data_IF_314103932424
#
_entry.id   IF_314103932424
#
_cell.length_a   1.000
_cell.length_b   1.000
_cell.length_c   1.000
_cell.angle_alpha   90.00
_cell.angle_beta   90.00
_cell.angle_gamma   90.00
#
_symmetry.space_group_name_H-M   'P 1'
#
loop_
_entity.id
_entity.type
_entity.pdbx_description
1 polymer ?
#
# COMPACT_ATOMS: atom_id res chain seq x y z
N UNK A 1 -6.61 26.23 12.51
CA UNK A 1 -6.52 25.09 11.38
C UNK A 1 -7.68 24.48 11.42
N UNK A 2 -8.55 24.65 10.78
CA UNK A 2 -9.76 24.39 10.51
C UNK A 2 -9.79 22.66 10.28
N UNK A 3 -10.05 21.82 10.86
CA UNK A 3 -11.01 20.41 10.72
C UNK A 3 -11.80 20.33 10.05
N UNK A 4 -11.18 19.97 8.43
CA UNK A 4 -12.47 19.43 8.07
C UNK A 4 -12.98 18.34 8.79
N UNK A 5 -14.19 19.05 8.49
CA UNK A 5 -15.32 17.14 9.08
C UNK A 5 -14.97 16.43 8.80
N UNK A 6 -14.53 15.09 8.97
CA UNK A 6 -14.75 14.07 8.19
C UNK A 6 -16.06 13.46 7.51
N UNK A 7 -15.63 13.58 5.90
CA UNK A 7 -17.00 13.01 5.54
C UNK A 7 -17.50 11.82 5.99
N UNK A 8 -18.74 11.41 5.40
CA UNK A 8 -19.05 9.66 5.93
C UNK A 8 -18.45 8.80 5.49
N UNK A 9 -18.19 7.73 6.40
CA UNK A 9 -17.31 6.43 5.96
C UNK A 9 -17.64 5.57 4.79
N UNK A 10 -16.43 5.62 3.53
CA UNK A 10 -16.45 4.40 2.69
C UNK A 10 -16.90 3.42 3.13
N UNK A 11 -18.27 2.82 2.78
CA UNK A 11 -18.30 1.12 3.27
C UNK A 11 -17.58 0.78 2.45
N UNK A 12 -16.89 -0.23 2.60
CA UNK A 12 -15.85 -1.19 1.42
C UNK A 12 -16.02 -2.84 2.15
N UNK A 13 -15.95 -3.41 0.92
CA UNK A 13 -16.12 -5.05 1.57
C UNK A 13 -14.96 -5.17 2.06
N UNK A 14 -14.02 -4.88 1.66
CA UNK A 14 -12.49 -5.34 1.73
C UNK A 14 -11.66 -4.17 1.71
N UNK A 15 -10.79 -3.79 2.64
CA UNK A 15 -9.75 -2.81 2.71
C UNK A 15 -8.23 -3.49 2.28
N UNK A 16 -7.63 -3.59 1.27
CA UNK A 16 -5.96 -3.84 1.37
C UNK A 16 -4.86 -2.66 1.73
N UNK A 17 -4.29 -3.53 2.85
CA UNK A 17 -3.34 -2.55 3.29
C UNK A 17 -1.98 -3.02 2.65
N UNK A 18 -1.73 -2.53 1.79
CA UNK A 18 -0.51 -2.38 0.74
C UNK A 18 -0.44 -2.36 -0.96
N UNK A 19 0.08 -1.55 -1.54
CA UNK A 19 -0.14 -2.30 -3.15
C UNK A 19 0.79 -2.90 -3.95
N UNK A 20 2.03 -3.78 -3.20
CA UNK A 20 2.63 -4.63 -3.45
C UNK A 20 2.53 -5.58 -4.58
N UNK A 21 3.01 -6.44 -4.86
CA UNK A 21 2.78 -7.70 -5.52
C UNK A 21 1.68 -8.56 -4.59
N UNK A 22 1.63 -8.78 -3.46
CA UNK A 22 1.12 -9.51 -2.34
C UNK A 22 -0.77 -8.78 -2.76
N UNK A 23 -0.71 -7.46 -2.27
CA UNK A 23 -2.05 -6.73 -2.32
C UNK A 23 -2.70 -7.13 -3.81
N UNK A 24 -1.89 -6.60 -5.02
CA UNK A 24 -1.88 -6.43 -6.09
C UNK A 24 -2.86 -7.94 -6.50
N UNK A 25 -2.33 -8.79 -6.01
CA UNK A 25 -2.77 -10.64 -6.20
C UNK A 25 -4.18 -10.64 -5.94
N UNK A 26 -4.04 -9.99 -4.35
CA UNK A 26 -5.23 -10.58 -3.46
C UNK A 26 -6.72 -9.27 -3.81
N UNK A 27 -6.25 -8.54 -5.29
CA UNK A 27 -7.53 -8.06 -5.92
C UNK A 27 -8.22 -8.79 -6.89
N UNK A 28 -6.76 -10.01 -7.78
CA UNK A 28 -7.61 -10.72 -8.17
C UNK A 28 -8.09 -11.82 -7.85
N UNK A 29 -7.68 -11.80 -6.47
CA UNK A 29 -8.79 -13.29 -5.78
C UNK A 29 -9.68 -12.50 -5.42
N UNK A 30 -10.01 -11.80 -5.07
CA UNK A 30 -11.22 -11.27 -4.23
C UNK A 30 -12.35 -10.53 -5.67
N UNK A 31 -11.80 -10.44 -6.30
CA UNK A 31 -12.26 -10.63 -7.69
C UNK A 31 -13.01 -11.57 -8.35
N UNK A 32 -12.54 -12.30 -8.51
CA UNK A 32 -12.42 -13.93 -8.99
C UNK A 32 -14.26 -14.25 -8.20
N UNK A 33 -14.20 -13.89 -6.50
CA UNK A 33 -15.27 -14.35 -6.15
C UNK A 33 -15.93 -12.63 -6.02
N UNK A 34 -15.99 -11.81 -6.80
CA UNK A 34 -17.30 -10.71 -7.06
C UNK A 34 -17.27 -9.69 -6.11
N UNK A 35 -16.27 -10.01 -5.16
CA UNK A 35 -15.89 -9.23 -3.70
C UNK A 35 -15.32 -7.72 -4.28
N UNK A 36 -15.58 -6.17 -4.16
CA UNK A 36 -14.38 -4.90 -4.42
C UNK A 36 -13.66 -5.06 -3.13
N UNK A 37 -12.71 -4.42 -3.62
CA UNK A 37 -11.48 -3.91 -3.03
C UNK A 37 -11.13 -2.50 -3.17
N UNK A 38 -11.18 -1.82 -1.65
CA UNK A 38 -10.44 -0.55 -1.62
C UNK A 38 -8.66 -0.81 -1.29
N UNK A 39 -7.49 -0.32 -2.19
CA UNK A 39 -5.84 -0.25 -1.95
C UNK A 39 -5.49 0.96 -1.17
N UNK A 40 -5.01 0.68 0.01
CA UNK A 40 -4.49 1.92 0.60
C UNK A 40 -2.77 1.69 0.57
N UNK A 41 -2.24 2.44 0.01
CA UNK A 41 -0.98 2.76 -0.05
C UNK A 41 0.03 4.23 0.27
N UNK A 42 0.80 3.84 0.93
CA UNK A 42 1.95 4.81 1.15
C UNK A 42 2.64 5.67 -0.32
N UNK A 43 2.87 4.81 -1.02
CA UNK A 43 3.59 5.03 -2.32
C UNK A 43 2.45 6.01 -3.62
N UNK A 44 2.89 6.72 -4.07
CA UNK A 44 1.89 7.52 -5.13
C UNK A 44 1.73 6.56 -6.69
N UNK A 45 2.36 5.78 -6.39
CA UNK A 45 1.98 4.18 -7.45
C UNK A 45 2.02 2.99 -6.88
N UNK A 46 1.71 2.05 -7.13
CA UNK A 46 1.58 0.26 -6.94
C UNK A 46 2.94 -0.01 -7.05
N UNK A 47 3.27 -0.97 -7.05
CA UNK A 47 4.52 -1.96 -7.00
C UNK A 47 5.20 -2.29 -5.78
N UNK A 48 4.81 -1.42 -4.57
CA UNK A 48 5.92 -1.46 -3.64
C UNK A 48 7.09 -1.48 -3.46
N UNK A 49 7.86 -2.32 -2.32
CA UNK A 49 9.32 -2.52 -2.66
C UNK A 49 10.11 -2.70 -4.36
N UNK A 50 8.95 -3.37 -5.27
CA UNK A 50 9.65 -4.19 -6.70
C UNK A 50 9.92 -2.77 -6.99
N UNK A 51 9.12 -1.86 -7.13
CA UNK A 51 9.31 -0.50 -7.59
C UNK A 51 9.64 0.43 -7.15
N UNK A 52 10.07 0.50 -5.90
CA UNK A 52 10.46 1.42 -5.14
C UNK A 52 11.87 1.41 -4.93
N UNK A 53 12.36 0.59 -4.40
CA UNK A 53 14.16 0.03 -4.00
C UNK A 53 14.70 -0.86 -5.22
N UNK A 54 14.21 -1.84 -6.09
CA UNK A 54 14.66 -2.72 -6.93
C UNK A 54 14.07 -2.42 -8.12
N UNK A 55 13.73 -2.01 -8.98
CA UNK A 55 12.78 -2.42 -10.24
C UNK A 55 13.65 -3.14 -11.25
N UNK A 56 15.21 -3.29 -11.01
CA UNK A 56 15.62 -3.73 -12.34
C UNK A 56 16.15 -5.22 -12.01
N UNK A 57 15.72 -5.33 -10.24
CA UNK A 57 16.60 -7.00 -9.81
C UNK A 57 15.71 -8.15 -10.12
N UNK A 58 16.26 -8.80 -10.57
CA UNK A 58 15.89 -10.35 -11.20
C UNK A 58 15.25 -11.32 -9.84
N UNK A 59 13.98 -11.86 -10.05
CA UNK A 59 13.29 -12.38 -9.32
C UNK A 59 12.98 -14.04 -9.85
N UNK A 60 13.03 -15.05 -9.03
CA UNK A 60 13.51 -16.28 -9.28
C UNK A 60 12.58 -17.50 -8.24
N UNK A 61 11.38 -16.68 -8.13
CA UNK A 61 11.15 -17.19 -6.76
C UNK A 61 9.03 -17.14 -7.03
N UNK A 62 8.92 -16.66 -8.08
CA UNK A 62 7.59 -16.55 -8.50
C UNK A 62 7.38 -18.02 -9.43
N UNK A 63 6.03 -18.44 -8.48
CA UNK A 63 5.49 -19.72 -9.83
C UNK A 63 5.02 -19.44 -10.86
N UNK A 64 5.84 -20.40 -11.71
CA UNK A 64 5.05 -20.41 -13.37
C UNK A 64 5.95 -19.13 -13.61
N UNK A 65 7.18 -18.44 -13.42
CA UNK A 65 7.38 -17.68 -13.83
C UNK A 65 9.25 -17.97 -13.39
N UNK A 66 10.42 -18.59 -14.41
CA UNK A 66 11.44 -18.76 -14.31
C UNK A 66 12.83 -17.24 -13.63
N UNK A 67 12.20 -16.62 -14.14
CA UNK A 67 12.84 -15.44 -13.99
C UNK A 67 11.97 -14.29 -14.88
N UNK A 68 11.79 -13.26 -13.85
CA UNK A 68 11.03 -11.88 -14.31
C UNK A 68 11.65 -10.54 -13.55
N UNK A 69 11.66 -9.43 -13.90
CA UNK A 69 11.98 -8.30 -13.22
C UNK A 69 10.83 -7.75 -12.62
N UNK A 70 11.56 -6.92 -11.29
CA UNK A 70 10.68 -6.56 -10.73
C UNK A 70 9.49 -5.57 -10.80
N UNK A 71 10.04 -4.96 -11.59
CA UNK A 71 8.60 -4.04 -12.65
C UNK A 71 8.37 -4.73 -13.23
N UNK A 72 8.66 -6.43 -14.00
CA UNK A 72 8.03 -6.36 -15.04
C UNK A 72 6.84 -7.45 -14.32
N UNK A 73 7.36 -7.73 -12.84
CA UNK A 73 5.98 -8.82 -12.01
C UNK A 73 4.91 -7.28 -11.61
N UNK A 74 5.08 -6.69 -11.49
CA UNK A 74 4.25 -5.20 -11.18
C UNK A 74 3.56 -5.11 -12.57
N UNK A 75 3.85 -4.95 -13.46
CA UNK A 75 3.43 -4.56 -14.71
C UNK A 75 2.25 -5.97 -14.97
N UNK A 76 2.74 -7.07 -15.05
CA UNK A 76 1.81 -8.19 -15.01
C UNK A 76 0.60 -8.49 -14.34
N UNK A 77 1.23 -8.23 -12.65
CA UNK A 77 -0.22 -7.86 -12.23
C UNK A 77 -1.36 -7.05 -12.04
N UNK A 78 -0.92 -5.61 -12.24
CA UNK A 78 -1.76 -4.76 -12.92
C UNK A 78 -2.27 -4.97 -14.19
N UNK A 79 -2.03 -5.94 -15.03
CA UNK A 79 -2.82 -6.08 -16.57
C UNK A 79 -3.91 -7.45 -15.68
N UNK A 80 -3.52 -8.17 -15.06
CA UNK A 80 -4.15 -9.29 -14.39
C UNK A 80 -5.27 -8.49 -13.29
N UNK A 81 -5.58 -7.80 -13.03
CA UNK A 81 -6.09 -7.18 -12.13
C UNK A 81 -7.02 -6.11 -12.56
N UNK A 82 -7.06 -5.54 -13.68
CA UNK A 82 -7.52 -4.28 -14.53
C UNK A 82 -8.64 -4.89 -14.77
N UNK A 83 -9.15 -6.35 -14.78
CA UNK A 83 -10.85 -6.40 -15.21
C UNK A 83 -12.07 -6.35 -14.01
N UNK A 84 -11.22 -5.98 -12.61
CA UNK A 84 -11.44 -6.37 -10.84
C UNK A 84 -12.05 -4.80 -10.96
N UNK A 85 -10.78 -3.78 -11.62
CA UNK A 85 -10.97 -2.26 -11.62
C UNK A 85 -11.33 -1.49 -9.81
N UNK A 86 -10.30 -1.88 -8.55
CA UNK A 86 -9.95 -1.90 -7.85
C UNK A 86 -9.90 -0.31 -7.76
N UNK A 87 -10.69 -0.09 -6.57
CA UNK A 87 -10.70 1.63 -5.66
C UNK A 87 -9.25 1.83 -5.29
N UNK A 88 -8.34 2.95 -5.71
CA UNK A 88 -7.17 3.46 -5.32
C UNK A 88 -6.83 4.00 -4.49
N UNK A 89 -6.30 4.32 -2.77
CA UNK A 89 -6.23 5.29 -2.30
C UNK A 89 -4.49 5.19 -2.03
N UNK A 90 -3.55 6.10 -2.92
CA UNK A 90 -2.29 5.87 -2.75
C UNK A 90 -2.01 7.08 -2.08
N UNK A 91 -0.43 7.39 -2.02
CA UNK A 91 -0.18 8.69 -1.10
C UNK A 91 -0.44 8.80 0.50
N UNK A 92 -1.40 7.56 0.83
CA UNK A 92 -2.25 7.67 2.31
C UNK A 92 -1.60 6.32 2.81
N UNK A 93 -1.51 6.79 4.13
CA UNK A 93 -0.78 5.38 4.96
C UNK A 93 -2.29 5.41 6.09
N UNK A 94 -2.19 4.24 6.56
CA UNK A 94 -3.27 3.42 6.88
C UNK A 94 -2.60 3.77 8.91
N UNK A 95 -3.26 4.49 9.35
CA UNK A 95 -2.94 5.57 10.72
C UNK A 95 -3.58 5.06 11.88
N UNK A 96 -5.28 4.35 11.75
CA UNK A 96 -5.79 3.68 12.84
C UNK A 96 -6.98 2.43 11.85
N UNK A 97 -6.78 1.48 13.27
CA UNK A 97 -7.46 0.19 12.96
C UNK A 97 -8.21 -0.09 14.15
N UNK A 98 -9.51 0.06 13.80
CA UNK A 98 -10.68 -0.47 15.48
C UNK A 98 -11.59 -1.38 14.93
N UNK A 99 -11.64 -2.73 15.48
CA UNK A 99 -13.01 -3.61 15.28
C UNK A 99 -13.67 -3.06 15.88
N UNK A 100 -15.37 -3.15 15.73
CA UNK A 100 -16.57 -2.94 15.81
C UNK A 100 -17.04 -4.29 16.54
N UNK A 101 -18.00 -3.89 17.52
CA UNK A 101 -18.80 -4.85 17.86
C UNK A 101 -19.62 -5.88 17.08
N UNK A 102 -20.04 -5.22 15.74
CA UNK A 102 -21.25 -5.82 14.38
C UNK A 102 -19.57 -6.47 13.89
N UNK A 103 -19.04 -6.75 14.32
CA UNK A 103 -17.61 -7.24 13.46
C UNK A 103 -16.75 -7.15 12.39
N UNK A 104 -17.18 -5.56 12.07
CA UNK A 104 -16.43 -4.76 10.87
C UNK A 104 -15.62 -4.12 11.44
N UNK A 105 -14.83 -3.11 10.76
CA UNK A 105 -13.49 -2.23 11.26
C UNK A 105 -13.71 -0.86 10.57
N UNK A 106 -13.40 -0.14 11.59
CA UNK A 106 -12.93 1.54 11.08
C UNK A 106 -11.38 1.09 10.93
N UNK A 107 -11.31 2.47 9.39
CA UNK A 107 -10.10 2.72 9.17
C UNK A 107 -9.82 3.84 9.02
N UNK A 108 -8.85 3.92 9.11
CA UNK A 108 -8.50 5.85 9.09
C UNK A 108 -7.06 5.80 8.70
N UNK A 109 -6.67 6.91 6.99
CA UNK A 109 -6.06 6.86 6.64
C UNK A 109 -5.39 8.41 7.22
N UNK A 110 -4.01 8.67 6.91
CA UNK A 110 -3.28 9.98 7.15
C UNK A 110 -4.00 11.06 6.43
N UNK A 111 -4.71 11.38 5.68
CA UNK A 111 -5.25 12.07 4.45
C UNK A 111 -6.76 12.11 5.28
N UNK A 112 -7.12 11.57 6.26
CA UNK A 112 -8.25 11.24 6.49
C UNK A 112 -9.35 10.86 5.83
N UNK A 113 -9.14 9.71 4.84
CA UNK A 113 -10.07 8.94 4.21
C UNK A 113 -10.39 7.90 5.69
N UNK A 114 -11.78 7.51 5.83
CA UNK A 114 -12.08 6.90 6.45
C UNK A 114 -13.00 5.87 6.18
N UNK A 115 -12.86 4.56 6.47
CA UNK A 115 -13.78 3.25 5.74
C UNK A 115 -14.72 2.40 6.85
N UNK A 116 -15.47 2.10 6.44
CA UNK A 116 -16.37 1.42 7.86
C UNK A 116 -16.27 -0.46 6.33
N UNK A 117 -14.98 -0.95 7.32
CA UNK A 117 -14.50 -2.40 6.12
C UNK A 117 -14.91 -3.38 6.50
N UNK A 118 -15.67 -4.44 5.99
CA UNK A 118 -16.39 -5.80 6.11
C UNK A 118 -14.80 -6.59 6.75
N UNK A 119 -13.70 -6.60 6.13
CA UNK A 119 -12.24 -7.33 6.23
C UNK A 119 -11.07 -5.90 5.89
N UNK A 120 -10.33 -6.81 6.35
CA UNK A 120 -8.52 -6.12 6.40
C UNK A 120 -8.02 -7.21 5.28
N UNK A 121 -6.95 -6.78 4.64
CA UNK A 121 -6.07 -7.42 4.50
C UNK A 121 -4.50 -6.62 4.36
N UNK A 122 -3.72 -7.22 5.57
CA UNK A 122 -2.52 -6.43 5.83
C UNK A 122 -1.28 -7.19 4.89
N UNK A 123 -1.32 -6.27 3.79
CA UNK A 123 0.06 -6.47 3.34
C UNK A 123 1.23 -5.52 2.63
N UNK A 124 1.28 -4.77 3.91
CA UNK A 124 2.04 -3.87 4.10
C UNK A 124 3.61 -3.93 3.73
N UNK A 125 4.04 -5.00 3.35
CA UNK A 125 5.40 -5.62 3.69
C UNK A 125 6.41 -4.65 4.56
N UNK A 126 7.02 -3.71 3.96
CA UNK A 126 8.48 -3.57 4.89
C UNK A 126 7.61 -2.21 5.43
N UNK A 127 6.41 -1.72 5.39
CA UNK A 127 5.88 -0.62 5.81
C UNK A 127 5.77 1.02 4.96
N UNK A 128 5.66 1.93 5.16
CA UNK A 128 5.67 2.90 4.97
C UNK A 128 7.23 3.76 4.54
N UNK A 129 8.21 2.89 4.03
CA UNK A 129 8.95 3.06 3.53
C UNK A 129 10.11 4.42 4.30
N UNK A 130 9.77 4.29 5.47
CA UNK A 130 10.30 5.57 6.63
C UNK A 130 11.87 4.86 7.20
N UNK A 131 13.16 5.80 6.65
CA UNK A 131 14.12 5.34 6.90
C UNK A 131 14.37 5.46 7.97
N UNK A 132 15.42 4.31 8.76
CA UNK A 132 16.37 4.85 9.96
C UNK A 132 16.90 5.92 9.76
N UNK A 133 16.36 6.79 11.11
CA UNK A 133 17.30 8.02 10.87
C UNK A 133 18.36 7.36 11.91
N UNK A 134 20.07 8.98 11.62
CA UNK A 134 21.25 8.29 12.46
C UNK A 134 19.98 9.46 13.21
N UNK A 135 19.81 8.69 14.70
CA UNK A 135 20.08 9.25 16.37
C UNK A 135 21.24 10.40 16.75
N UNK A 136 21.80 11.35 16.39
CA UNK A 136 22.45 11.91 15.96
C UNK A 136 22.15 13.58 16.74
N UNK A 137 22.50 13.96 17.77
CA UNK A 137 21.71 15.52 18.09
C UNK A 137 21.97 16.27 16.89
N UNK A 138 21.62 16.96 16.08
CA UNK A 138 22.02 17.74 15.47
C UNK A 138 22.21 17.70 13.80
N UNK A 139 21.90 16.03 13.76
CA UNK A 139 21.88 15.59 12.14
C UNK A 139 20.45 16.17 11.06
N UNK A 140 19.67 16.15 11.81
CA UNK A 140 18.59 16.67 11.26
C UNK A 140 19.03 18.29 9.98
N UNK A 141 19.77 19.27 10.97
CA UNK A 141 20.30 20.03 10.03
C UNK A 141 21.03 19.54 8.87
N UNK A 142 21.46 18.48 8.23
CA UNK A 142 22.28 18.13 7.23
C UNK A 142 21.73 17.16 6.42
N UNK A 143 20.30 16.47 6.84
CA UNK A 143 19.50 15.43 6.06
C UNK A 143 18.75 15.87 4.73
N UNK A 144 18.76 15.68 3.86
CA UNK A 144 18.61 15.77 2.49
C UNK A 144 19.70 17.22 1.66
N UNK A 145 20.63 17.16 2.35
CA UNK A 145 21.91 17.99 1.94
C UNK A 145 23.12 17.19 2.09
N UNK A 146 23.55 16.48 3.11
CA UNK A 146 24.96 15.89 3.16
C UNK A 146 24.15 14.41 4.08
N UNK A 147 23.19 14.29 4.31
CA UNK A 147 22.52 12.87 4.88
C UNK A 147 21.56 12.61 3.79
N UNK A 148 22.29 11.52 3.34
CA UNK A 148 20.68 10.98 2.32
C UNK A 148 20.13 9.66 2.67
N UNK A 149 19.49 9.00 3.23
CA UNK A 149 18.58 7.67 3.12
C UNK A 149 18.64 7.09 2.11
N UNK A 150 18.74 7.22 1.48
CA UNK A 150 18.09 7.13 -0.05
C UNK A 150 18.80 7.30 -1.25
N UNK A 151 19.90 6.83 -1.91
CA UNK A 151 20.40 6.93 -3.07
C UNK A 151 19.76 6.16 -4.13
N UNK A 152 19.06 7.02 -5.40
CA UNK A 152 18.53 6.61 -6.57
C UNK A 152 20.06 6.62 -7.68
#
# INVERSE_FOLDING_TARGET
MNAATPGAPIRAEVVIVGAGPCGLFQVFELGLLGISAHLVDTLKAPGGQCTELYPDKPIYDIPALPVCGAQELVDRLMAQIKPFNPTWHLGEEVVQVAKRDDGRFDVVTSAGTAFDAGAIVIAAGVGSFQPRRIGLPGAEAFEGRQIHYRVK
#
